data_IF_861932078144
#
_entry.id   IF_861932078144
#
_cell.length_a   1.000
_cell.length_b   1.000
_cell.length_c   1.000
_cell.angle_alpha   90.00
_cell.angle_beta   90.00
_cell.angle_gamma   90.00
#
_symmetry.space_group_name_H-M   'P 1'
#
loop_
_entity.id
_entity.type
_entity.pdbx_description
1 polymer ?
#
# COMPACT_ATOMS: atom_id res chain seq x y z
N UNK A 1 -15.27 11.12 -7.78
CA UNK A 1 -14.51 11.08 -9.09
C UNK A 1 -13.08 11.65 -8.18
N UNK A 2 -12.49 10.96 -7.29
CA UNK A 2 -11.22 11.13 -6.91
C UNK A 2 -10.34 9.95 -6.52
N UNK A 3 -11.53 8.56 -6.49
CA UNK A 3 -10.76 7.16 -6.57
C UNK A 3 -9.58 6.54 -7.81
N UNK A 4 -10.66 7.08 -8.80
CA UNK A 4 -10.11 6.54 -10.14
C UNK A 4 -8.81 7.22 -11.12
N UNK A 5 -8.03 8.45 -9.97
CA UNK A 5 -7.12 9.18 -10.41
C UNK A 5 -6.02 8.02 -9.20
N UNK A 6 -6.98 8.07 -7.86
CA UNK A 6 -5.00 7.15 -7.53
C UNK A 6 -5.12 5.65 -7.78
N UNK A 7 -6.26 4.83 -8.31
CA UNK A 7 -5.99 3.92 -8.47
C UNK A 7 -4.97 3.98 -10.09
N UNK A 8 -5.25 4.72 -10.89
CA UNK A 8 -4.16 4.98 -12.59
C UNK A 8 -2.97 5.17 -11.81
N UNK A 9 -2.70 6.12 -10.71
CA UNK A 9 -1.21 6.41 -10.17
C UNK A 9 -0.77 5.27 -9.42
N UNK A 10 -1.11 4.59 -8.73
CA UNK A 10 -0.99 3.30 -8.24
C UNK A 10 -0.57 2.61 -9.32
N UNK A 11 -1.23 2.29 -10.28
CA UNK A 11 -0.83 1.20 -11.64
C UNK A 11 0.13 1.69 -12.17
N UNK A 12 0.75 3.31 -12.54
CA UNK A 12 1.81 4.15 -12.87
C UNK A 12 2.98 3.53 -12.39
N UNK A 13 3.09 3.55 -10.71
CA UNK A 13 4.23 3.56 -10.08
C UNK A 13 4.28 2.04 -9.69
N UNK A 14 3.19 0.87 -9.73
CA UNK A 14 3.71 0.06 -9.02
C UNK A 14 2.52 -0.77 -10.34
N UNK A 15 3.30 -1.34 -11.24
CA UNK A 15 2.81 -1.77 -12.35
C UNK A 15 2.67 -3.38 -12.26
N UNK A 16 1.22 -3.90 -11.95
CA UNK A 16 1.23 -5.44 -11.49
C UNK A 16 1.09 -5.46 -9.70
N UNK A 17 0.98 -4.39 -9.28
CA UNK A 17 0.89 -4.64 -7.63
C UNK A 17 -0.12 -5.48 -7.07
N UNK A 18 -1.04 -6.35 -7.82
CA UNK A 18 -1.65 -7.41 -7.50
C UNK A 18 -1.24 -8.82 -8.59
N UNK A 19 -0.40 -8.69 -8.92
CA UNK A 19 0.43 -10.05 -9.90
C UNK A 19 0.54 -11.27 -8.94
N UNK A 20 0.67 -12.13 -9.71
CA UNK A 20 1.12 -13.78 -9.34
C UNK A 20 1.99 -14.38 -10.21
N UNK A 21 3.53 -14.32 -9.86
CA UNK A 21 3.94 -13.60 -8.58
C UNK A 21 4.01 -12.51 -8.42
N UNK A 22 3.78 -12.44 -7.01
CA UNK A 22 4.02 -10.69 -6.30
C UNK A 22 5.33 -10.03 -6.89
N UNK A 23 5.24 -8.39 -7.06
CA UNK A 23 6.85 -8.16 -7.30
C UNK A 23 7.09 -8.20 -6.38
N UNK A 24 8.93 -7.99 -6.20
CA UNK A 24 9.74 -8.52 -5.61
C UNK A 24 9.91 -6.99 -4.29
N UNK A 25 9.82 -7.22 -3.09
CA UNK A 25 10.05 -6.25 -2.15
C UNK A 25 10.53 -5.09 -1.99
N UNK A 26 11.77 -5.70 -2.96
CA UNK A 26 12.98 -4.35 -3.63
C UNK A 26 12.39 -3.25 -3.85
N UNK A 27 11.31 -3.97 -4.94
CA UNK A 27 10.96 -2.87 -6.11
C UNK A 27 9.96 -1.52 -4.90
N UNK A 28 9.21 -1.90 -4.18
CA UNK A 28 8.54 -1.04 -3.36
C UNK A 28 9.35 -0.10 -2.60
N UNK A 29 10.21 -0.15 -2.48
CA UNK A 29 11.52 0.61 -1.58
C UNK A 29 12.05 0.95 -2.41
N UNK A 30 12.58 0.45 -3.39
CA UNK A 30 13.15 1.77 -4.72
C UNK A 30 12.23 2.79 -5.37
N UNK A 31 10.96 2.58 -5.18
CA UNK A 31 9.43 3.50 -6.00
C UNK A 31 8.65 3.95 -4.77
N UNK A 32 9.39 4.38 -3.70
CA UNK A 32 8.68 4.86 -2.21
C UNK A 32 7.75 6.28 -2.87
N UNK A 33 6.60 6.12 -2.22
CA UNK A 33 5.54 7.15 -2.73
C UNK A 33 5.91 8.49 -1.50
N UNK A 34 5.54 9.58 -1.25
CA UNK A 34 6.22 10.34 -0.21
C UNK A 34 4.51 11.54 0.17
N UNK A 35 3.99 11.16 0.77
CA UNK A 35 3.30 12.18 1.37
C UNK A 35 3.24 13.08 2.34
N UNK A 36 2.52 14.83 2.77
CA UNK A 36 3.32 15.39 3.37
C UNK A 36 2.58 15.06 5.25
N UNK A 37 1.28 14.78 5.17
CA UNK A 37 0.73 14.42 5.92
C UNK A 37 0.43 12.72 6.01
N UNK A 38 0.45 12.09 8.01
CA UNK A 38 0.52 10.97 8.10
C UNK A 38 -0.46 10.41 7.68
N UNK A 39 -1.63 11.08 8.09
CA UNK A 39 -3.32 10.14 7.44
C UNK A 39 -2.86 10.03 6.02
N UNK A 40 -2.29 10.92 5.13
CA UNK A 40 -2.77 10.83 3.88
C UNK A 40 -1.50 9.54 3.25
N UNK A 41 -0.27 8.92 4.53
CA UNK A 41 0.47 8.36 4.56
C UNK A 41 -0.53 6.78 4.52
N UNK A 42 -1.06 6.80 5.41
CA UNK A 42 -1.79 5.58 5.87
C UNK A 42 -3.05 5.28 5.08
N UNK A 43 -3.97 6.87 5.10
CA UNK A 43 -4.83 5.92 3.41
C UNK A 43 -4.43 5.25 2.67
N UNK A 44 -2.94 5.90 1.12
CA UNK A 44 -2.43 5.54 0.73
C UNK A 44 -1.78 3.70 0.71
N UNK A 45 -1.19 3.95 2.10
CA UNK A 45 -0.91 2.40 2.56
C UNK A 45 -2.07 1.21 2.86
N UNK A 46 -3.04 1.83 3.22
CA UNK A 46 -4.06 0.79 3.50
C UNK A 46 -4.52 0.92 2.20
N UNK A 47 -4.97 1.68 0.76
CA UNK A 47 -5.04 1.12 -0.22
C UNK A 47 -4.35 0.29 -1.00
N UNK A 48 -3.12 0.78 -0.90
CA UNK A 48 -2.10 -0.60 -1.94
C UNK A 48 -1.80 -1.77 -0.82
N UNK A 49 -1.67 -1.77 -0.04
CA UNK A 49 -1.77 -3.14 0.94
C UNK A 49 -3.13 -4.14 0.39
N UNK A 50 -4.34 -3.27 -0.14
CA UNK A 50 -6.21 -4.04 -0.30
C UNK A 50 -5.45 -4.24 -1.62
N UNK A 51 -4.50 -3.62 -2.60
CA UNK A 51 -4.30 -4.37 -4.29
C UNK A 51 -3.13 -5.51 -4.30
N UNK A 52 -2.50 -5.71 -2.95
CA UNK A 52 -1.66 -6.59 -3.29
C UNK A 52 -2.49 -8.31 -3.19
N UNK A 53 -1.71 -8.94 -4.31
CA UNK A 53 -2.26 -10.39 -3.46
C UNK A 53 -1.59 -11.35 -3.04
N UNK A 54 -2.52 -11.62 -2.08
CA UNK A 54 -2.57 -12.25 -1.07
C UNK A 54 -3.26 -12.72 0.41
N UNK A 55 -3.15 -12.78 1.60
CA UNK A 55 -3.65 -13.37 2.76
C UNK A 55 -3.42 -12.48 3.29
N UNK A 56 -4.36 -11.33 3.84
CA UNK A 56 -4.30 -9.98 4.95
C UNK A 56 -4.01 -10.43 6.59
N UNK A 57 -3.08 -9.97 6.79
CA UNK A 57 -2.54 -10.43 8.26
C UNK A 57 -2.30 -8.97 8.88
N UNK A 58 -3.24 -8.57 10.66
CA UNK A 58 -3.07 -7.70 11.15
C UNK A 58 -2.35 -8.35 12.44
N UNK A 59 -1.72 -7.17 12.76
CA UNK A 59 -0.83 -6.96 14.34
C UNK A 59 -1.38 -6.28 15.13
N UNK A 60 -1.98 -6.71 16.47
CA UNK A 60 -2.44 -5.90 16.83
C UNK A 60 -0.91 -5.01 18.13
N UNK A 61 -0.71 -3.68 18.30
CA UNK A 61 -0.04 -3.56 19.08
C UNK A 61 -0.14 -3.98 20.99
N UNK A 62 0.92 -4.21 21.75
CA UNK A 62 1.16 -4.36 22.86
C UNK A 62 1.13 -3.87 23.84
N UNK A 63 0.17 -2.65 23.53
CA UNK A 63 0.08 -1.39 24.36
C UNK A 63 -0.75 -0.99 25.21
N UNK A 64 -1.39 -2.09 25.24
CA UNK A 64 -2.94 -2.54 26.24
C UNK A 64 -2.45 -2.31 27.71
N UNK A 65 -2.77 -1.30 28.51
CA UNK A 65 -2.90 -1.42 29.65
C UNK A 65 -4.25 -1.70 30.48
N UNK A 66 -4.49 -3.20 30.86
CA UNK A 66 -5.04 -3.47 31.25
C UNK A 66 -5.31 -3.62 32.74
#
# INVERSE_FOLDING_TARGET
MVSQDLDTFVTEIYPGIGSNPPLPAEYFLDQMILAPHNNDVDQMNDKLLSMMSGEEQVFHSADLVV
#
